data_IF_842819326264
#
_entry.id   IF_842819326264
#
_cell.length_a   1.000
_cell.length_b   1.000
_cell.length_c   1.000
_cell.angle_alpha   90.00
_cell.angle_beta   90.00
_cell.angle_gamma   90.00
#
_symmetry.space_group_name_H-M   'P 1'
#
loop_
_entity.id
_entity.type
_entity.pdbx_description
1 polymer ?
#
# COMPACT_ATOMS: atom_id res chain seq x y z
N UNK A 1 -37.46 -47.65 24.62
CA UNK A 1 -37.08 -47.25 23.38
C UNK A 1 -36.06 -47.26 23.60
N UNK A 2 -34.72 -47.50 23.00
CA UNK A 2 -33.12 -47.41 22.85
C UNK A 2 -33.39 -46.26 22.16
N UNK A 3 -32.63 -44.98 22.50
CA UNK A 3 -31.82 -44.38 21.64
C UNK A 3 -31.20 -44.42 20.65
N UNK A 4 -31.28 -44.28 19.37
CA UNK A 4 -30.54 -44.55 17.74
C UNK A 4 -29.37 -43.84 18.30
N UNK A 5 -28.19 -44.60 18.58
CA UNK A 5 -26.99 -44.29 18.73
C UNK A 5 -26.01 -43.76 17.31
N UNK A 6 -26.73 -44.69 15.92
CA UNK A 6 -26.29 -44.23 14.71
C UNK A 6 -26.37 -42.74 14.42
N UNK A 7 -27.30 -41.90 15.15
CA UNK A 7 -27.86 -40.43 14.88
C UNK A 7 -26.77 -39.53 15.65
N UNK A 8 -25.94 -39.94 16.71
CA UNK A 8 -25.48 -39.39 17.22
C UNK A 8 -24.03 -39.04 16.63
N UNK A 9 -23.27 -40.16 16.26
CA UNK A 9 -22.09 -40.66 15.52
C UNK A 9 -22.30 -39.76 13.59
N UNK A 10 -23.19 -39.94 13.27
CA UNK A 10 -23.34 -38.93 12.24
C UNK A 10 -23.49 -37.56 12.44
N UNK A 11 -23.99 -36.76 13.25
CA UNK A 11 -23.71 -35.58 13.28
C UNK A 11 -22.31 -34.97 14.45
N UNK A 12 -21.49 -36.04 14.81
CA UNK A 12 -20.17 -35.64 15.34
C UNK A 12 -19.01 -35.41 14.16
N UNK A 13 -19.92 -36.47 13.27
CA UNK A 13 -18.83 -36.96 12.38
C UNK A 13 -19.21 -35.40 11.10
N UNK A 14 -19.81 -35.48 10.91
CA UNK A 14 -20.45 -33.95 10.41
C UNK A 14 -19.97 -32.52 10.85
N UNK A 15 -19.90 -32.55 12.27
CA UNK A 15 -19.64 -31.48 13.04
C UNK A 15 -17.55 -31.27 12.52
N UNK A 16 -17.08 -32.64 12.19
CA UNK A 16 -15.70 -32.72 12.26
C UNK A 16 -15.50 -32.32 11.03
N UNK A 17 -16.40 -32.80 10.30
CA UNK A 17 -15.66 -32.27 8.70
C UNK A 17 -15.87 -31.15 8.09
N UNK A 18 -16.87 -29.96 9.01
CA UNK A 18 -17.15 -28.67 9.14
C UNK A 18 -16.19 -28.58 9.73
N UNK A 19 -15.65 -28.71 10.85
CA UNK A 19 -14.70 -28.04 11.54
C UNK A 19 -13.06 -28.48 10.93
N UNK A 20 -13.21 -29.79 10.38
CA UNK A 20 -11.80 -29.50 9.49
C UNK A 20 -11.64 -28.81 7.73
N UNK A 21 -12.59 -28.59 7.71
CA UNK A 21 -13.25 -27.78 6.43
C UNK A 21 -12.62 -25.90 6.67
N UNK A 22 -13.06 -25.65 7.57
CA UNK A 22 -12.34 -24.51 8.06
C UNK A 22 -10.80 -24.01 7.46
N UNK A 23 -10.84 -24.18 5.85
CA UNK A 23 -9.75 -23.15 5.76
C UNK A 23 -9.30 -21.94 6.78
N UNK A 24 -8.10 -21.88 7.21
CA UNK A 24 -7.71 -20.72 8.03
C UNK A 24 -7.76 -19.79 6.88
N UNK A 25 -8.83 -18.59 7.49
CA UNK A 25 -9.05 -17.28 6.38
C UNK A 25 -7.27 -16.47 5.68
N UNK A 26 -7.21 -16.78 5.38
CA UNK A 26 -5.88 -16.27 5.09
C UNK A 26 -5.72 -14.86 4.58
N UNK A 27 -4.75 -13.86 5.11
CA UNK A 27 -5.49 -12.33 4.46
C UNK A 27 -4.64 -12.62 3.17
N UNK A 28 -3.80 -13.21 2.99
CA UNK A 28 -3.04 -13.05 1.30
C UNK A 28 -4.00 -13.80 0.51
N UNK A 29 -3.68 -13.04 -0.54
CA UNK A 29 -4.89 -13.24 -1.38
C UNK A 29 -4.23 -14.78 -2.18
N UNK A 30 -5.17 -15.25 -3.55
CA UNK A 30 -5.13 -17.10 -4.16
C UNK A 30 -4.24 -16.56 -4.66
N UNK A 31 -3.54 -15.57 -5.50
CA UNK A 31 -2.62 -15.38 -6.80
C UNK A 31 -1.09 -15.60 -5.69
N UNK A 32 -1.28 -15.44 -4.34
CA UNK A 32 0.28 -14.91 -3.93
C UNK A 32 0.84 -16.52 -3.93
N UNK A 33 2.01 -16.92 -4.33
CA UNK A 33 2.65 -18.06 -4.91
C UNK A 33 4.26 -17.56 -5.20
N UNK A 34 5.19 -18.31 -4.86
CA UNK A 34 6.65 -18.14 -5.12
C UNK A 34 6.87 -18.15 -6.67
N UNK A 35 7.62 -16.96 -7.08
CA UNK A 35 7.44 -16.74 -8.45
C UNK A 35 6.66 -15.48 -8.86
N UNK A 36 5.58 -15.06 -8.22
CA UNK A 36 4.74 -13.86 -8.40
C UNK A 36 5.68 -12.36 -8.29
N UNK A 37 5.63 -11.65 -9.06
CA UNK A 37 5.96 -10.08 -9.08
C UNK A 37 5.05 -9.40 -8.85
N UNK A 38 5.39 -7.93 -8.36
CA UNK A 38 4.43 -6.41 -8.76
C UNK A 38 5.17 -5.54 -8.60
N UNK A 39 5.07 -4.66 -9.59
CA UNK A 39 5.72 -3.72 -10.33
C UNK A 39 5.01 -2.65 -9.98
N UNK A 40 5.36 -1.62 -8.88
CA UNK A 40 5.20 0.09 -9.46
C UNK A 40 5.67 0.80 -10.19
N UNK A 41 5.14 1.71 -10.51
CA UNK A 41 6.22 3.42 -11.06
C UNK A 41 5.71 4.67 -10.73
N UNK A 42 6.86 5.48 -10.23
CA UNK A 42 6.59 6.83 -10.41
C UNK A 42 6.99 7.25 -11.91
N UNK A 43 6.13 7.57 -12.88
CA UNK A 43 7.13 7.73 -14.04
C UNK A 43 7.42 9.47 -14.55
N UNK A 44 8.19 9.74 -15.13
CA UNK A 44 8.65 11.12 -15.53
C UNK A 44 7.80 11.55 -16.30
N UNK A 45 6.88 12.64 -16.60
CA UNK A 45 6.37 13.16 -17.53
C UNK A 45 6.59 14.83 -17.66
N UNK A 46 7.56 14.89 -18.85
CA UNK A 46 8.00 16.27 -19.47
C UNK A 46 6.98 17.11 -19.44
N UNK A 47 5.68 17.28 -20.17
CA UNK A 47 4.57 18.37 -19.71
C UNK A 47 4.18 18.77 -18.32
N UNK A 48 4.17 18.34 -17.98
CA UNK A 48 4.28 18.35 -16.39
C UNK A 48 5.20 19.41 -15.46
N UNK A 49 6.55 19.25 -16.28
CA UNK A 49 7.81 19.45 -16.20
C UNK A 49 8.01 20.81 -16.26
N UNK A 50 7.73 21.10 -17.80
CA UNK A 50 7.63 22.16 -18.58
C UNK A 50 6.21 23.23 -18.12
N UNK A 51 5.24 22.68 -17.40
CA UNK A 51 4.66 23.11 -16.97
C UNK A 51 5.37 24.11 -14.88
N UNK A 52 5.72 22.80 -14.32
CA UNK A 52 6.24 23.46 -13.17
C UNK A 52 7.61 24.76 -13.49
N UNK A 53 7.70 24.11 -14.57
CA UNK A 53 8.91 25.54 -15.14
C UNK A 53 8.54 27.03 -15.57
N UNK A 54 7.46 26.55 -16.12
CA UNK A 54 6.42 28.24 -16.72
C UNK A 54 5.98 28.70 -15.10
N UNK A 55 6.07 27.87 -14.16
CA UNK A 55 5.10 28.46 -12.72
C UNK A 55 6.39 28.90 -11.58
N UNK A 56 7.66 29.36 -12.33
CA UNK A 56 8.75 29.37 -11.78
C UNK A 56 9.75 28.04 -10.49
N UNK A 57 8.88 26.61 -10.76
CA UNK A 57 9.52 26.37 -10.33
C UNK A 57 11.11 25.52 -10.36
N UNK A 58 12.09 26.20 -9.68
CA UNK A 58 13.66 25.79 -9.66
C UNK A 58 14.25 25.00 -9.32
N UNK A 59 13.72 24.07 -7.94
CA UNK A 59 13.90 23.23 -7.39
C UNK A 59 13.74 21.72 -7.84
N UNK A 60 15.07 21.22 -7.65
CA UNK A 60 15.34 19.38 -8.53
C UNK A 60 14.31 18.85 -7.59
N UNK A 61 13.82 19.24 -6.25
CA UNK A 61 12.90 18.46 -5.16
C UNK A 61 11.63 18.32 -5.62
N UNK A 62 11.20 19.41 -6.54
CA UNK A 62 9.76 19.78 -6.86
C UNK A 62 9.45 19.23 -8.04
N UNK A 63 10.78 18.56 -8.69
CA UNK A 63 10.79 17.95 -10.07
C UNK A 63 11.16 16.45 -10.04
N UNK A 64 11.25 16.18 -8.86
CA UNK A 64 11.35 14.85 -8.70
C UNK A 64 10.66 13.71 -9.04
N UNK A 65 10.16 12.46 -9.66
CA UNK A 65 9.87 11.28 -9.34
C UNK A 65 9.66 10.37 -8.03
N UNK A 66 10.94 10.81 -7.47
CA UNK A 66 11.12 10.60 -5.87
C UNK A 66 12.11 11.37 -5.33
N UNK A 67 11.35 10.91 -3.86
CA UNK A 67 12.74 11.90 -2.84
C UNK A 67 12.61 10.33 -1.54
N UNK A 68 14.11 9.63 -1.50
CA UNK A 68 13.92 8.52 -0.76
C UNK A 68 15.09 8.56 0.59
N UNK A 69 14.65 8.42 1.79
CA UNK A 69 15.68 8.63 2.73
C UNK A 69 16.09 6.99 2.89
N UNK A 70 16.98 6.47 2.99
CA UNK A 70 17.93 5.00 2.93
C UNK A 70 18.79 4.78 4.17
N UNK A 71 18.45 4.09 4.72
CA UNK A 71 19.65 3.16 5.50
C UNK A 71 20.54 2.34 4.65
N UNK A 72 21.82 2.39 4.58
CA UNK A 72 22.88 1.04 4.53
C UNK A 72 23.75 1.27 4.41
N UNK A 73 24.25 0.01 5.48
CA UNK A 73 25.40 -0.21 5.90
C UNK A 73 25.74 0.95 7.39
N UNK A 74 24.62 1.48 8.38
CA UNK A 74 24.44 2.04 9.15
C UNK A 74 24.54 3.69 8.54
N UNK A 75 24.78 4.06 7.51
CA UNK A 75 25.03 4.97 6.72
C UNK A 75 23.24 5.73 6.54
N UNK A 76 23.07 6.89 6.24
CA UNK A 76 21.79 6.97 5.76
C UNK A 76 21.84 8.06 4.65
N UNK A 77 21.31 7.94 3.46
CA UNK A 77 21.51 8.49 2.48
C UNK A 77 19.93 9.16 1.85
N UNK A 78 20.22 10.48 1.14
CA UNK A 78 19.04 11.14 0.61
C UNK A 78 19.31 10.79 -0.29
N UNK A 79 18.23 9.98 -1.58
CA UNK A 79 18.06 10.03 -3.26
C UNK A 79 17.19 10.80 -3.60
N UNK A 80 17.40 11.71 -4.54
CA UNK A 80 16.46 12.01 -5.38
C UNK A 80 16.12 11.73 -6.78
N UNK A 81 15.37 11.00 -7.35
CA UNK A 81 15.06 10.42 -8.80
C UNK A 81 14.38 11.30 -9.63
N UNK A 82 15.21 12.22 -10.45
CA UNK A 82 14.57 13.03 -11.61
C UNK A 82 14.12 12.20 -13.21
N UNK A 83 14.26 11.07 -12.99
CA UNK A 83 13.66 10.68 -14.22
C UNK A 83 12.57 9.40 -13.52
N UNK A 84 12.44 8.08 -14.32
CA UNK A 84 11.33 7.11 -13.50
C UNK A 84 12.06 6.48 -12.19
N UNK A 85 10.93 6.17 -11.28
CA UNK A 85 11.20 5.26 -10.41
C UNK A 85 10.28 4.01 -10.20
N UNK A 86 11.41 2.57 -10.42
CA UNK A 86 10.44 1.76 -10.29
C UNK A 86 10.70 0.71 -9.33
N UNK A 87 9.42 0.42 -8.73
CA UNK A 87 9.69 -0.75 -7.90
C UNK A 87 9.13 -2.12 -7.98
N UNK A 88 10.06 -2.96 -7.59
CA UNK A 88 9.23 -4.54 -7.78
C UNK A 88 9.63 -5.09 -6.31
N UNK A 89 8.55 -5.88 -6.49
CA UNK A 89 8.36 -7.01 -4.96
C UNK A 89 8.30 -8.65 -5.79
N UNK A 90 9.02 -9.49 -5.30
CA UNK A 90 8.76 -10.56 -6.13
C UNK A 90 9.05 -11.52 -4.76
N UNK A 91 7.85 -12.33 -4.91
CA UNK A 91 7.82 -13.57 -4.36
C UNK A 91 8.92 -14.23 -4.22
N UNK A 92 9.84 -14.73 -3.09
CA UNK A 92 10.54 -15.85 -3.60
C UNK A 92 10.49 -16.83 -2.95
N UNK A 93 10.15 -17.53 -1.77
CA UNK A 93 9.36 -18.53 -0.97
C UNK A 93 8.47 -18.33 -0.01
N UNK A 94 7.82 -19.45 0.07
CA UNK A 94 6.91 -19.16 0.97
C UNK A 94 6.79 -20.75 1.83
N UNK A 95 6.78 -20.45 3.36
CA UNK A 95 6.93 -21.62 4.09
C UNK A 95 6.79 -21.19 5.50
N UNK A 96 5.63 -22.15 6.14
CA UNK A 96 5.01 -21.97 7.13
C UNK A 96 4.40 -20.45 7.20
N UNK A 97 3.65 -20.37 6.71
CA UNK A 97 2.65 -19.18 6.43
C UNK A 97 3.31 -17.31 6.78
N UNK A 98 4.32 -17.80 6.31
CA UNK A 98 5.58 -16.83 6.39
C UNK A 98 6.06 -16.44 4.55
N UNK A 99 5.71 -15.30 3.78
CA UNK A 99 6.31 -15.33 2.72
C UNK A 99 7.97 -14.72 2.74
N UNK A 100 9.26 -14.97 2.07
CA UNK A 100 10.22 -14.06 1.85
C UNK A 100 9.89 -13.15 0.31
N UNK A 101 9.75 -11.98 0.87
CA UNK A 101 9.75 -11.27 -0.62
C UNK A 101 11.21 -10.51 -0.64
N UNK A 102 11.51 -10.32 -2.12
CA UNK A 102 12.50 -9.62 -2.63
C UNK A 102 11.86 -8.39 -3.19
N UNK A 103 12.76 -7.29 -2.96
CA UNK A 103 12.22 -5.90 -3.42
C UNK A 103 13.65 -5.75 -4.17
N UNK A 104 12.92 -4.56 -5.42
CA UNK A 104 13.98 -4.01 -6.37
C UNK A 104 13.57 -3.12 -6.66
N UNK A 105 13.94 -1.32 -6.13
CA UNK A 105 13.89 -0.18 -6.40
C UNK A 105 15.21 0.21 -7.40
N UNK A 106 14.58 0.78 -8.61
CA UNK A 106 15.46 1.31 -10.00
C UNK A 106 15.20 2.66 -10.29
N UNK A 107 16.33 3.53 -9.75
CA UNK A 107 16.03 4.98 -10.09
C UNK A 107 16.87 5.45 -10.79
N UNK A 108 16.33 6.26 -11.96
CA UNK A 108 16.88 6.45 -12.99
C UNK A 108 17.48 8.22 -12.49
N UNK A 109 18.18 8.74 -13.21
CA UNK A 109 19.42 10.32 -13.19
C UNK A 109 19.16 10.76 -11.86
N UNK A 110 19.82 10.01 -10.81
CA UNK A 110 19.90 9.80 -9.62
C UNK A 110 20.49 11.28 -8.98
N UNK A 111 20.75 12.02 -8.00
CA UNK A 111 21.12 13.03 -6.93
C UNK A 111 21.00 11.95 -5.83
N UNK A 112 22.64 11.69 -4.69
CA UNK A 112 22.36 10.84 -3.52
C UNK A 112 23.20 11.61 -2.91
N UNK A 113 23.16 12.08 -1.67
CA UNK A 113 23.50 13.06 -0.60
C UNK A 113 23.87 11.87 0.57
N UNK A 114 24.63 12.44 1.25
CA UNK A 114 25.06 11.84 2.26
C UNK A 114 26.17 12.56 3.27
N UNK A 115 26.16 12.29 4.82
CA UNK A 115 26.95 12.99 5.40
C UNK A 115 28.07 11.88 6.31
N UNK A 116 29.06 11.87 5.88
CA UNK A 116 30.26 11.09 6.50
C UNK A 116 31.61 11.97 7.25
N UNK A 117 32.40 11.29 7.77
CA UNK A 117 33.53 11.56 8.39
C UNK A 117 34.78 11.70 7.32
N UNK A 118 35.89 12.67 7.64
CA UNK A 118 36.27 13.26 6.39
C UNK A 118 37.18 11.91 6.60
N UNK A 119 37.77 11.58 4.86
CA UNK A 119 38.25 10.28 5.08
C UNK A 119 38.05 9.47 4.57
N UNK A 120 36.64 9.20 4.80
CA UNK A 120 35.53 8.26 4.63
C UNK A 120 34.96 8.04 3.92
N UNK A 121 34.87 6.89 2.99
CA UNK A 121 34.35 6.95 1.84
C UNK A 121 32.56 5.44 2.47
N UNK A 122 31.81 6.50 1.82
CA UNK A 122 30.53 6.16 2.15
C UNK A 122 29.88 4.56 1.44
N UNK A 123 29.56 3.61 2.02
CA UNK A 123 28.80 2.38 1.52
C UNK A 123 28.19 2.77 -0.14
N UNK A 124 28.94 2.05 -0.98
CA UNK A 124 28.34 1.89 -2.39
C UNK A 124 27.08 1.20 -3.07
N UNK A 125 26.18 1.62 -3.52
CA UNK A 125 24.59 0.87 -3.65
C UNK A 125 24.55 1.16 -5.00
N UNK A 126 25.74 2.31 -5.77
CA UNK A 126 24.88 2.80 -7.33
C UNK A 126 26.18 2.84 -8.08
N UNK A 127 25.53 2.37 -9.41
CA UNK A 127 26.88 2.09 -10.62
C UNK A 127 27.89 3.34 -10.92
N UNK A 128 28.69 2.38 -11.23
CA UNK A 128 30.44 3.41 -11.33
C UNK A 128 30.04 3.91 -12.89
N UNK A 129 29.55 3.91 -13.46
CA UNK A 129 29.87 3.93 -14.90
C UNK A 129 29.41 5.76 -15.87
N UNK A 130 29.08 6.35 -14.89
CA UNK A 130 28.41 7.97 -14.97
C UNK A 130 28.64 8.48 -13.61
N UNK A 131 29.20 8.45 -12.39
CA UNK A 131 29.46 9.00 -11.26
C UNK A 131 30.10 10.15 -11.23
N UNK A 132 29.65 11.40 -11.26
CA UNK A 132 30.37 12.90 -10.72
C UNK A 132 30.07 12.96 -9.15
N UNK A 133 31.22 12.62 -8.28
CA UNK A 133 31.24 12.83 -7.00
C UNK A 133 31.72 14.03 -6.71
N UNK A 134 31.19 15.18 -5.94
CA UNK A 134 31.48 16.25 -5.09
C UNK A 134 31.74 16.17 -3.71
N UNK A 135 32.52 16.22 -3.05
CA UNK A 135 33.03 16.87 -1.98
C UNK A 135 32.99 17.74 -1.48
N UNK A 136 32.12 17.81 -0.54
CA UNK A 136 32.51 19.75 -0.15
C UNK A 136 32.24 19.47 1.49
N UNK A 137 32.85 20.52 1.76
CA UNK A 137 32.89 20.94 3.58
C UNK A 137 31.26 21.35 3.86
N UNK A 138 31.19 21.15 5.37
CA UNK A 138 29.55 21.26 5.66
C UNK A 138 29.57 22.79 5.58
N UNK A 139 28.21 22.87 4.70
CA UNK A 139 27.79 24.32 4.90
C UNK A 139 26.88 25.65 6.29
N UNK A 140 26.81 24.42 7.04
CA UNK A 140 25.73 24.60 7.81
C UNK A 140 26.89 24.53 9.46
N UNK A 141 26.37 25.48 10.48
CA UNK A 141 27.52 25.44 11.15
C UNK A 141 27.47 24.67 12.34
N UNK A 142 26.09 24.04 12.46
CA UNK A 142 25.50 22.90 13.36
C UNK A 142 26.21 21.49 13.14
N UNK A 143 27.17 21.33 12.04
CA UNK A 143 27.96 20.01 11.50
C UNK A 143 29.04 20.20 12.11
N UNK A 144 29.97 19.23 12.85
CA UNK A 144 31.40 18.92 13.08
C UNK A 144 31.65 19.33 11.83
N UNK A 145 33.02 19.54 12.06
CA UNK A 145 34.27 20.34 10.89
C UNK A 145 34.96 18.79 10.75
N UNK A 146 34.73 17.64 11.37
CA UNK A 146 35.15 16.77 10.74
C UNK A 146 34.63 15.65 10.13
N UNK A 147 33.54 16.36 9.43
CA UNK A 147 32.20 15.99 8.20
C UNK A 147 32.59 16.63 6.95
N UNK A 148 31.98 15.66 6.03
CA UNK A 148 31.81 15.94 4.82
C UNK A 148 30.72 15.85 4.11
N UNK A 149 29.98 16.94 3.25
CA UNK A 149 29.08 16.41 2.27
C UNK A 149 29.46 15.61 1.29
N UNK A 150 28.42 14.38 0.94
CA UNK A 150 29.33 13.53 -0.43
C UNK A 150 27.77 13.78 -1.22
N UNK A 151 27.96 14.57 -1.87
CA UNK A 151 27.12 14.52 -3.42
C UNK A 151 27.29 13.87 -4.89
N UNK A 152 26.82 12.60 -4.89
CA UNK A 152 26.56 11.75 -6.09
C UNK A 152 25.90 12.38 -6.42
N UNK A 153 25.98 11.97 -8.50
CA UNK A 153 25.26 12.10 -9.33
C UNK A 153 25.86 11.12 -10.37
N UNK A 154 24.33 10.25 -10.71
CA UNK A 154 24.73 8.82 -11.20
C UNK A 154 23.15 8.61 -12.05
N UNK A 155 23.61 7.79 -13.85
CA UNK A 155 22.33 7.54 -14.18
C UNK A 155 21.46 6.87 -13.66
N UNK A 156 22.00 5.80 -13.07
CA UNK A 156 21.29 4.92 -12.21
C UNK A 156 21.69 4.17 -10.81
N UNK A 157 20.46 4.45 -10.07
CA UNK A 157 21.19 3.42 -8.49
C UNK A 157 19.98 2.33 -8.42
N UNK A 158 20.07 0.97 -8.28
CA UNK A 158 19.91 0.10 -7.16
C UNK A 158 19.44 -0.03 -6.12
N UNK A 159 18.59 -0.05 -5.41
CA UNK A 159 18.29 -0.70 -3.77
C UNK A 159 17.61 -2.12 -4.12
N UNK A 160 18.42 -2.96 -3.45
CA UNK A 160 17.91 -4.19 -3.04
C UNK A 160 17.81 -4.73 -1.56
N UNK A 161 16.54 -5.43 -1.42
CA UNK A 161 16.12 -5.68 0.04
C UNK A 161 15.52 -7.19 -0.03
N UNK A 162 15.35 -8.04 1.26
CA UNK A 162 14.72 -9.04 1.67
C UNK A 162 13.42 -8.89 2.68
N UNK A 163 12.88 -8.71 3.08
CA UNK A 163 11.85 -9.33 3.63
C UNK A 163 10.96 -10.20 4.04
N UNK A 164 10.35 -10.26 5.44
CA UNK A 164 9.49 -11.34 5.39
C UNK A 164 8.14 -10.95 5.92
N UNK A 165 7.25 -11.68 5.15
CA UNK A 165 5.28 -10.99 5.11
C UNK A 165 4.76 -12.42 6.44
N UNK A 166 3.83 -12.35 6.48
CA UNK A 166 3.15 -12.96 7.17
C UNK A 166 1.76 -13.05 6.40
N UNK A 167 1.12 -14.45 5.76
CA UNK A 167 0.03 -14.67 5.11
C UNK A 167 -1.12 -14.53 5.36
N UNK A 168 -1.24 -14.72 7.07
CA UNK A 168 -2.58 -14.95 7.77
C UNK A 168 -2.92 -13.59 7.82
N UNK A 169 -2.28 -12.51 7.73
CA UNK A 169 -2.40 -11.08 8.24
C UNK A 169 -1.63 -10.51 7.45
N UNK A 170 -1.10 -10.42 6.75
CA UNK A 170 -0.28 -9.83 5.93
C UNK A 170 1.04 -8.58 6.17
N UNK A 171 1.21 -9.25 8.13
CA UNK A 171 1.99 -8.52 8.33
C UNK A 171 3.76 -8.51 7.84
N UNK A 172 3.85 -7.40 7.94
CA UNK A 172 5.75 -6.82 7.53
C UNK A 172 6.45 -6.55 8.32
N UNK A 173 7.95 -7.74 8.37
CA UNK A 173 9.35 -7.73 9.13
C UNK A 173 10.29 -7.95 8.80
N UNK A 174 10.98 -7.37 8.80
CA UNK A 174 12.33 -7.12 8.71
C UNK A 174 13.26 -8.57 8.91
N UNK A 175 14.48 -8.82 8.59
CA UNK A 175 15.01 -10.16 8.83
C UNK A 175 15.02 -10.30 10.35
N UNK A 176 15.13 -9.37 10.82
CA UNK A 176 15.27 -9.13 12.40
C UNK A 176 14.48 -9.50 13.17
N UNK A 177 13.49 -9.77 12.58
CA UNK A 177 11.79 -9.24 13.37
C UNK A 177 11.16 -8.61 13.76
N UNK A 178 11.45 -6.89 13.42
CA UNK A 178 11.07 -5.92 13.79
C UNK A 178 9.91 -5.59 12.83
N UNK A 179 8.62 -5.51 13.24
CA UNK A 179 7.40 -5.19 12.39
C UNK A 179 7.09 -3.64 11.88
N UNK A 180 6.44 -3.60 10.91
CA UNK A 180 6.83 -2.11 10.60
C UNK A 180 4.68 -2.28 9.75
N UNK A 181 4.18 -2.93 10.04
CA UNK A 181 2.74 -2.42 9.68
C UNK A 181 2.52 -4.21 8.80
N UNK A 182 1.25 -3.95 8.12
CA UNK A 182 0.52 -4.34 7.28
C UNK A 182 1.28 -4.14 5.35
N UNK A 183 1.00 -4.78 4.51
CA UNK A 183 1.87 -5.21 3.31
C UNK A 183 1.10 -3.99 2.58
N UNK A 184 1.86 -3.57 1.79
CA UNK A 184 1.37 -2.45 0.78
C UNK A 184 0.41 -2.99 -0.44
N UNK A 185 0.91 -4.52 -0.75
CA UNK A 185 0.41 -5.25 -1.78
C UNK A 185 -0.57 -5.51 -2.40
N UNK A 186 -1.22 -6.17 -1.31
CA UNK A 186 -2.42 -6.28 -1.66
C UNK A 186 -3.48 -5.94 -0.36
N UNK A 187 -4.68 -6.15 -0.60
CA UNK A 187 -5.63 -5.91 0.94
C UNK A 187 -7.15 -6.92 0.55
N UNK A 188 -7.86 -7.96 1.30
CA UNK A 188 -8.56 -8.71 1.77
C UNK A 188 -9.98 -8.01 2.00
N UNK A 189 -11.02 -7.54 1.35
CA UNK A 189 -12.49 -6.45 2.19
C UNK A 189 -12.80 -7.55 3.31
N UNK A 190 -12.31 -9.49 2.90
CA UNK A 190 -12.91 -10.65 3.72
C UNK A 190 -11.93 -10.46 4.52
N UNK A 191 -11.25 -10.09 5.06
CA UNK A 191 -10.24 -10.04 6.13
C UNK A 191 -10.71 -9.53 7.32
N UNK A 192 -10.71 -10.21 8.45
CA UNK A 192 -11.07 -9.70 10.01
C UNK A 192 -9.65 -8.60 10.59
N UNK A 193 -10.06 -7.68 9.59
CA UNK A 193 -8.98 -6.52 10.60
C UNK A 193 -8.94 -6.69 12.11
N UNK A 194 -7.76 -6.65 12.74
CA UNK A 194 -7.52 -5.82 14.54
C UNK A 194 -7.29 -4.47 14.15
N UNK A 195 -8.51 -3.69 14.71
CA UNK A 195 -8.12 -2.43 14.73
C UNK A 195 -7.52 -1.29 15.47
N UNK A 196 -7.23 -2.52 16.66
CA UNK A 196 -5.73 -1.83 17.41
C UNK A 196 -4.38 -1.88 16.96
N UNK A 197 -4.24 -2.93 15.53
CA UNK A 197 -3.17 -2.99 14.67
C UNK A 197 -2.70 -1.65 13.76
N UNK A 198 -1.88 -0.96 13.83
CA UNK A 198 -1.15 -0.22 13.04
C UNK A 198 -1.17 -0.76 11.63
N UNK A 199 -1.65 -0.11 10.38
CA UNK A 199 -1.58 -0.69 8.87
C UNK A 199 0.09 -0.31 8.44
N UNK A 200 0.59 0.78 9.59
CA UNK A 200 1.77 1.40 9.12
C UNK A 200 2.30 2.18 10.21
N UNK A 201 4.02 1.82 10.19
CA UNK A 201 4.04 2.39 11.73
C UNK A 201 5.93 2.81 10.78
N UNK A 202 5.56 4.49 10.83
CA UNK A 202 6.50 5.23 10.82
C UNK A 202 7.40 5.28 11.92
N UNK A 203 9.22 6.17 11.09
CA UNK A 203 9.59 6.73 12.34
C UNK A 203 8.98 7.55 13.32
N UNK A 204 9.84 7.84 14.70
CA UNK A 204 9.14 8.85 15.46
C UNK A 204 7.57 8.77 15.85
N UNK A 205 7.21 7.41 16.53
CA UNK A 205 5.77 7.18 16.80
C UNK A 205 5.03 7.48 16.21
N UNK A 206 5.27 7.69 14.83
CA UNK A 206 4.23 7.80 13.81
C UNK A 206 3.40 6.61 13.13
N UNK A 207 1.91 6.60 13.30
CA UNK A 207 1.09 5.01 13.04
C UNK A 207 0.16 5.35 12.19
N UNK A 208 -0.53 4.52 11.44
CA UNK A 208 -1.81 4.95 10.33
C UNK A 208 -2.72 3.53 10.88
N UNK A 209 -3.29 4.00 10.78
CA UNK A 209 -4.89 2.86 11.48
C UNK A 209 -5.66 2.89 10.00
N UNK A 210 -6.39 1.82 9.63
CA UNK A 210 -8.09 1.37 8.89
C UNK A 210 -8.79 1.88 9.89
N UNK A 211 -9.13 3.18 9.65
CA UNK A 211 -10.42 3.71 9.80
C UNK A 211 -11.96 2.91 9.56
N UNK A 212 -11.57 3.29 7.93
CA UNK A 212 -12.67 3.13 7.10
C UNK A 212 -12.30 2.39 5.81
N UNK A 213 -12.89 1.12 5.12
CA UNK A 213 -13.18 0.83 3.95
C UNK A 213 -14.04 1.56 3.04
N UNK A 214 -14.27 1.99 1.87
CA UNK A 214 -14.68 2.60 1.12
C UNK A 214 -14.67 1.83 -0.28
N UNK A 215 -16.00 2.27 -1.20
CA UNK A 215 -15.48 1.98 -2.61
C UNK A 215 -15.78 3.51 -3.48
N UNK A 216 -14.96 3.61 -4.55
CA UNK A 216 -15.06 4.79 -5.48
C UNK A 216 -15.63 4.15 -6.84
N UNK A 217 -17.01 4.91 -7.22
CA UNK A 217 -17.64 4.52 -8.37
C UNK A 217 -17.61 4.91 -9.52
N UNK A 218 -15.64 5.05 -9.75
CA UNK A 218 -15.07 5.49 -10.64
C UNK A 218 -14.56 4.58 -11.08
N UNK A 219 -13.80 4.14 -12.67
CA UNK A 219 -12.46 3.77 -13.02
C UNK A 219 -11.50 4.91 -12.59
N UNK A 220 -10.31 3.69 -12.61
CA UNK A 220 -9.13 4.28 -12.11
C UNK A 220 -7.99 3.89 -13.13
N UNK A 221 -7.09 4.72 -14.05
CA UNK A 221 -6.26 4.23 -14.33
C UNK A 221 -4.87 4.07 -14.38
N UNK A 222 -4.01 3.04 -14.58
CA UNK A 222 -2.15 2.90 -13.81
C UNK A 222 -2.03 2.16 -15.57
N UNK A 223 -0.91 2.43 -15.57
CA UNK A 223 0.10 1.74 -16.31
C UNK A 223 -0.24 0.64 -17.23
N UNK A 224 -0.51 -0.37 -15.51
CA UNK A 224 -0.72 -1.82 -16.47
C UNK A 224 -2.08 -1.91 -17.05
N UNK A 225 -3.19 -0.99 -16.28
CA UNK A 225 -4.90 -1.08 -17.03
C UNK A 225 -5.61 -0.09 -16.21
N UNK A 226 -6.71 -0.25 -16.49
CA UNK A 226 -8.02 0.48 -15.80
C UNK A 226 -8.43 -0.57 -14.76
N UNK A 227 -9.27 0.17 -13.88
CA UNK A 227 -9.44 -0.85 -12.98
C UNK A 227 -10.65 -0.10 -12.24
N UNK A 228 -12.31 -0.86 -12.02
CA UNK A 228 -13.33 -0.87 -11.52
C UNK A 228 -14.32 -0.44 -13.03
N UNK A 229 -15.58 0.18 -12.12
CA UNK A 229 -16.06 0.68 -11.14
C UNK A 229 -16.56 -0.53 -10.79
N UNK A 230 -16.74 -0.66 -8.71
CA UNK A 230 -16.18 0.08 -7.82
C UNK A 230 -14.37 -0.33 -7.90
N UNK A 231 -13.52 0.68 -7.71
CA UNK A 231 -12.18 0.91 -6.98
C UNK A 231 -12.44 0.94 -5.68
N UNK A 232 -11.64 0.51 -4.55
CA UNK A 232 -11.96 -0.19 -3.57
C UNK A 232 -10.64 0.74 -2.86
N UNK A 233 -11.17 1.39 -1.09
CA UNK A 233 -10.80 2.67 -0.78
C UNK A 233 -10.28 2.05 0.50
N UNK A 234 -8.71 2.54 1.25
CA UNK A 234 -8.57 2.21 2.26
C UNK A 234 -8.75 3.97 2.57
N UNK A 235 -8.89 3.91 3.39
CA UNK A 235 -9.04 5.16 4.33
C UNK A 235 -8.19 5.29 5.58
N UNK A 236 -6.83 5.41 5.91
CA UNK A 236 -6.21 5.17 6.73
C UNK A 236 -5.90 6.99 7.43
N UNK A 237 -5.71 6.56 9.00
CA UNK A 237 -5.87 7.65 10.45
C UNK A 237 -4.38 7.68 10.66
N UNK A 238 -3.97 8.86 10.93
CA UNK A 238 -2.65 8.79 11.78
C UNK A 238 -2.88 9.16 13.41
N UNK A 239 -2.57 8.56 14.47
CA UNK A 239 -2.44 9.37 15.95
C UNK A 239 -1.56 10.10 16.14
N UNK A 240 -0.82 10.81 14.91
CA UNK A 240 -0.13 11.70 14.78
C UNK A 240 1.57 11.40 15.42
N UNK A 241 2.21 12.67 15.22
CA UNK A 241 3.69 12.15 15.88
C UNK A 241 4.57 13.05 14.92
N UNK A 242 6.02 12.93 15.12
CA UNK A 242 7.18 13.86 14.56
C UNK A 242 8.03 12.21 13.57
N UNK A 243 8.21 12.78 12.27
CA UNK A 243 8.74 12.14 11.61
C UNK A 243 10.52 12.64 11.10
N UNK A 244 11.28 12.00 12.16
CA UNK A 244 12.42 12.81 11.89
C UNK A 244 13.87 11.94 11.13
N UNK A 245 14.38 12.64 10.30
CA UNK A 245 15.85 11.68 9.75
C UNK A 245 16.98 12.43 10.23
N UNK A 246 17.74 11.60 10.47
CA UNK A 246 19.18 12.47 10.81
C UNK A 246 20.06 11.52 10.04
N UNK A 247 21.26 12.49 9.24
CA UNK A 247 22.26 12.19 8.86
C UNK A 247 23.15 12.16 9.76
N UNK A 248 24.06 10.52 9.60
CA UNK A 248 25.12 11.04 10.19
C UNK A 248 24.47 11.01 12.36
N UNK A 249 23.34 11.24 12.58
CA UNK A 249 22.80 11.21 13.63
C UNK A 249 23.20 12.67 14.55
N UNK A 250 23.61 13.25 13.65
CA UNK A 250 24.37 14.60 13.86
C UNK A 250 23.33 16.09 13.32
N UNK A 251 22.47 15.40 12.03
CA UNK A 251 21.96 16.74 11.28
C UNK A 251 20.85 16.15 11.01
N UNK A 252 19.58 16.97 11.02
CA UNK A 252 18.47 16.68 10.70
C UNK A 252 18.16 17.24 9.47
N UNK A 253 18.14 16.33 8.38
CA UNK A 253 17.86 16.46 6.90
C UNK A 253 16.11 16.77 6.90
N UNK A 254 15.65 16.08 7.60
CA UNK A 254 13.94 15.91 7.57
C UNK A 254 12.94 15.78 9.15
N UNK A 255 12.51 16.62 8.95
CA UNK A 255 11.42 16.38 9.59
C UNK A 255 9.87 16.77 9.56
N UNK A 256 9.15 16.31 9.94
CA UNK A 256 7.36 16.54 9.68
C UNK A 256 6.58 15.68 10.66
N UNK A 257 5.98 16.91 11.20
CA UNK A 257 4.96 16.69 11.77
C UNK A 257 3.85 16.27 11.50
N UNK A 258 3.72 14.90 12.23
CA UNK A 258 1.95 14.47 11.46
C UNK A 258 0.80 15.01 12.08
N UNK A 259 0.27 15.25 12.16
CA UNK A 259 -1.07 15.94 12.91
C UNK A 259 -2.21 14.57 13.44
N UNK A 260 -2.92 14.55 14.80
CA UNK A 260 -3.81 13.38 14.64
C UNK A 260 -4.54 13.92 14.07
N UNK A 261 -5.64 12.55 13.69
CA UNK A 261 -6.50 12.26 12.58
C UNK A 261 -5.99 13.00 10.66
N UNK A 262 -4.83 13.34 10.86
CA UNK A 262 -4.19 13.13 9.25
C UNK A 262 -5.07 12.10 8.44
N UNK A 263 -5.13 12.16 7.28
CA UNK A 263 -5.40 10.86 6.66
C UNK A 263 -5.26 10.89 5.40
N UNK A 264 -4.98 9.42 5.20
CA UNK A 264 -4.44 8.86 3.78
C UNK A 264 -4.97 7.96 3.62
N UNK A 265 -5.12 7.78 2.16
CA UNK A 265 -5.68 6.46 0.86
C UNK A 265 -4.43 5.85 0.22
N UNK A 266 -5.35 4.36 0.08
CA UNK A 266 -4.73 3.49 -0.93
C UNK A 266 -6.19 3.14 -1.72
N UNK A 267 -5.76 2.91 -2.80
CA UNK A 267 -6.55 2.21 -3.33
C UNK A 267 -6.20 1.11 -3.97
N UNK A 268 -7.30 -0.15 -4.05
CA UNK A 268 -7.28 -1.56 -4.07
C UNK A 268 -8.00 -1.91 -5.70
N UNK A 269 -7.78 -3.41 -6.17
CA UNK A 269 -9.38 -3.66 -7.23
C UNK A 269 -9.80 -4.29 -5.63
N UNK A 270 -11.03 -4.72 -5.81
CA UNK A 270 -12.03 -5.52 -4.79
C UNK A 270 -11.76 -7.12 -5.47
N UNK A 271 -11.72 -7.59 -6.88
CA UNK A 271 -11.73 -8.48 -7.43
C UNK A 271 -10.80 -9.27 -7.13
N UNK A 272 -9.42 -8.79 -7.43
CA UNK A 272 -7.92 -9.49 -7.10
C UNK A 272 -7.08 -9.05 -5.67
N UNK A 273 -7.60 -7.96 -4.80
CA UNK A 273 -7.77 -7.59 -4.28
C UNK A 273 -5.99 -6.72 -4.03
N UNK A 274 -5.48 -6.53 -5.31
CA UNK A 274 -4.09 -5.75 -5.26
C UNK A 274 -4.16 -4.64 -5.18
N UNK A 275 -3.38 -3.84 -4.57
CA UNK A 275 -3.18 -2.32 -4.69
C UNK A 275 -2.63 -1.78 -5.32
N UNK A 276 -3.46 -1.26 -6.35
CA UNK A 276 -3.59 -0.38 -7.49
C UNK A 276 -2.72 0.94 -7.55
N UNK A 277 -2.68 1.58 -6.88
CA UNK A 277 -2.22 2.78 -6.44
C UNK A 277 -2.17 3.21 -4.90
N UNK A 278 -0.83 4.19 -4.85
CA UNK A 278 -0.17 4.49 -3.52
C UNK A 278 -0.34 5.82 -3.47
N UNK A 279 -0.81 6.81 -2.52
CA UNK A 279 -0.62 8.19 -2.42
C UNK A 279 0.38 8.80 -2.28
N UNK A 280 0.45 9.75 -2.93
CA UNK A 280 2.23 10.90 -2.98
C UNK A 280 2.94 11.31 -1.91
N UNK A 281 2.26 11.34 -0.78
CA UNK A 281 2.77 12.55 0.00
C UNK A 281 2.25 12.03 1.39
N UNK A 282 2.12 11.12 2.32
CA UNK A 282 1.72 10.63 3.06
C UNK A 282 2.10 9.95 4.00
N UNK A 283 2.67 8.95 3.89
CA UNK A 283 3.62 8.01 4.20
C UNK A 283 4.49 7.22 3.20
N UNK A 284 5.27 5.93 4.17
CA UNK A 284 6.11 4.63 3.67
C UNK A 284 5.39 3.57 3.88
N UNK A 285 6.00 2.85 2.73
CA UNK A 285 4.69 1.63 3.08
C UNK A 285 5.79 0.14 3.69
N UNK A 286 5.16 -0.29 4.77
CA UNK A 286 5.76 -1.65 5.52
C UNK A 286 7.22 -2.04 4.81
N UNK A 287 6.68 -2.78 3.32
CA UNK A 287 7.78 -3.15 2.62
C UNK A 287 8.67 -2.56 2.04
N UNK A 288 8.58 -1.03 2.30
CA UNK A 288 9.98 -0.58 1.96
C UNK A 288 10.56 0.09 2.95
N UNK A 289 10.61 -0.18 3.98
CA UNK A 289 10.74 0.15 5.37
C UNK A 289 11.44 -0.90 6.33
N UNK A 290 10.65 -2.66 5.52
CA UNK A 290 11.12 -3.35 6.39
C UNK A 290 12.79 -3.70 5.28
N UNK A 291 12.83 -3.11 4.56
CA UNK A 291 14.28 -3.31 3.87
C UNK A 291 15.24 -2.01 3.65
N UNK A 292 14.66 -0.59 4.79
CA UNK A 292 16.10 -0.14 5.15
C UNK A 292 15.57 1.76 4.65
N UNK A 293 14.31 1.28 4.10
CA UNK A 293 13.94 3.07 3.29
C UNK A 293 12.77 3.43 4.63
N UNK A 294 13.43 4.17 5.14
CA UNK A 294 13.28 5.20 6.32
C UNK A 294 11.80 5.85 5.98
N UNK A 295 11.98 6.77 5.12
CA UNK A 295 11.02 7.49 4.65
C UNK A 295 10.89 7.92 3.03
N UNK A 296 10.34 7.54 2.22
CA UNK A 296 10.00 7.59 0.56
C UNK A 296 8.60 8.75 0.41
N UNK A 297 8.81 9.70 -0.84
CA UNK A 297 8.02 10.48 -1.48
C UNK A 297 8.06 10.12 -2.57
N UNK A 298 7.09 9.58 -3.65
CA UNK A 298 6.90 9.00 -4.72
C UNK A 298 5.84 10.01 -5.77
N UNK A 299 5.98 10.19 -6.93
CA UNK A 299 5.21 11.17 -7.96
C UNK A 299 5.09 11.11 -9.14
N UNK A 300 4.44 10.21 -9.40
CA UNK A 300 3.95 10.20 -10.89
C UNK A 300 3.43 11.44 -11.13
N UNK A 301 3.80 11.75 -12.36
CA UNK A 301 4.25 13.03 -12.98
C UNK A 301 3.43 13.29 -13.74
N UNK A 302 2.76 12.47 -14.55
CA UNK A 302 1.35 12.33 -15.64
C UNK A 302 0.64 12.12 -14.32
N UNK A 303 0.10 11.72 -13.60
CA UNK A 303 -0.89 11.75 -12.67
C UNK A 303 -1.24 12.92 -11.72
N UNK A 304 -0.02 13.49 -11.46
CA UNK A 304 0.59 14.45 -10.93
C UNK A 304 -0.20 16.27 -12.13
N UNK A 305 0.05 15.75 -13.79
CA UNK A 305 -0.04 16.74 -14.98
C UNK A 305 -1.97 16.81 -14.76
N UNK A 306 -2.66 15.11 -14.69
CA UNK A 306 -4.09 15.02 -14.75
C UNK A 306 -4.26 15.43 -13.67
N UNK A 307 -4.00 15.76 -12.82
CA UNK A 307 -4.90 16.14 -11.51
C UNK A 307 -4.99 17.50 -11.64
N UNK A 308 -3.73 17.57 -10.88
CA UNK A 308 -3.50 19.74 -11.25
C UNK A 308 -3.79 20.16 -12.30
N UNK A 309 -3.14 19.76 -13.27
CA UNK A 309 -3.39 20.74 -14.72
C UNK A 309 -4.66 20.47 -15.15
N UNK A 310 -5.20 19.31 -15.56
CA UNK A 310 -6.04 18.81 -16.18
C UNK A 310 -7.22 18.96 -15.74
N UNK A 311 -7.62 19.05 -14.00
CA UNK A 311 -8.20 18.77 -13.68
C UNK A 311 -9.39 17.04 -13.51
N UNK A 312 -8.57 16.14 -14.12
CA UNK A 312 -8.80 14.81 -14.51
C UNK A 312 -8.14 13.97 -13.32
N UNK A 313 -9.00 13.35 -12.55
CA UNK A 313 -9.40 12.84 -11.34
C UNK A 313 -8.79 10.97 -11.50
N UNK A 314 -9.11 10.48 -12.54
CA UNK A 314 -9.00 9.12 -13.32
C UNK A 314 -7.80 8.62 -13.19
N UNK A 315 -6.65 9.25 -12.67
CA UNK A 315 -5.59 8.98 -12.14
C UNK A 315 -4.89 9.24 -10.54
N UNK A 316 -3.80 8.95 -10.03
CA UNK A 316 -3.42 9.87 -8.67
C UNK A 316 -1.76 10.12 -8.99
N UNK A 317 -0.97 10.93 -8.64
CA UNK A 317 0.04 11.38 -8.65
C UNK A 317 0.59 10.47 -7.54
N UNK A 318 0.98 9.18 -7.75
CA UNK A 318 2.26 8.42 -6.48
C UNK A 318 2.80 7.24 -7.28
N UNK A 319 2.83 6.22 -6.62
CA UNK A 319 3.42 4.86 -6.80
C UNK A 319 2.24 3.91 -7.70
N UNK A 320 2.32 4.21 -9.09
CA UNK A 320 1.03 3.40 -9.63
C UNK A 320 1.01 2.18 -10.07
N UNK A 321 0.28 0.77 -10.32
CA UNK A 321 0.92 -0.42 -10.36
C UNK A 321 0.96 -0.31 -12.14
N UNK A 322 2.50 -1.15 -12.41
CA UNK A 322 3.33 -1.06 -13.39
C UNK A 322 3.02 -2.44 -14.41
N UNK A 323 2.89 -3.42 -13.39
CA UNK A 323 3.17 -4.81 -13.75
C UNK A 323 3.31 -5.86 -12.76
N UNK A 324 2.41 -6.95 -13.64
CA UNK A 324 2.29 -8.11 -12.49
C UNK A 324 1.98 -8.97 -13.65
N UNK A 325 2.82 -10.69 -13.09
CA UNK A 325 2.42 -11.97 -13.41
C UNK A 325 1.27 -12.95 -12.48
N UNK A 326 1.05 -12.26 -11.77
CA UNK A 326 -0.17 -12.41 -10.81
C UNK A 326 -1.32 -13.24 -11.94
N UNK A 327 -2.16 -14.20 -11.25
CA UNK A 327 -2.97 -14.75 -12.32
C UNK A 327 -4.29 -14.46 -11.60
N UNK A 328 -4.99 -13.58 -11.83
CA UNK A 328 -6.30 -13.24 -11.39
C UNK A 328 -7.16 -13.95 -12.21
N UNK A 329 -8.13 -14.58 -11.01
CA UNK A 329 -9.65 -15.49 -11.39
C UNK A 329 -10.02 -14.63 -12.72
N UNK A 330 -10.61 -14.73 -13.57
CA UNK A 330 -11.55 -14.22 -14.56
C UNK A 330 -12.85 -13.73 -13.41
N UNK A 331 -13.46 -13.21 -13.41
CA UNK A 331 -14.53 -12.93 -12.10
C UNK A 331 -15.42 -13.76 -13.29
N UNK A 332 -15.92 -14.75 -12.51
CA UNK A 332 -17.08 -15.29 -12.76
C UNK A 332 -18.38 -14.17 -13.32
N UNK A 333 -18.65 -13.92 -14.07
CA UNK A 333 -20.25 -12.92 -14.34
C UNK A 333 -20.90 -13.55 -13.44
N UNK A 334 -21.18 -14.03 -12.08
CA UNK A 334 -22.05 -14.19 -12.10
C UNK A 334 -23.78 -13.36 -12.13
N UNK A 335 -24.49 -13.74 -13.50
CA UNK A 335 -25.51 -13.25 -13.67
C UNK A 335 -26.86 -13.20 -12.72
N UNK A 336 -26.46 -12.37 -12.15
CA UNK A 336 -27.96 -12.05 -11.42
C UNK A 336 -29.33 -12.03 -12.05
N UNK A 337 -29.95 -13.42 -11.59
CA UNK A 337 -31.13 -13.00 -12.55
C UNK A 337 -31.42 -12.63 -11.32
N UNK A 338 -32.34 -11.32 -11.96
CA UNK A 338 -33.22 -10.76 -11.01
C UNK A 338 -34.33 -11.77 -10.11
N UNK A 339 -34.63 -11.88 -8.80
CA UNK A 339 -35.32 -13.08 -8.08
C UNK A 339 -36.10 -13.40 -8.51
N UNK A 340 -36.16 -14.27 -9.14
CA UNK A 340 -37.32 -15.00 -9.79
C UNK A 340 -38.48 -16.04 -8.73
N UNK A 341 -38.37 -15.34 -7.94
CA UNK A 341 -38.73 -16.05 -6.59
C UNK A 341 -40.00 -16.28 -6.71
N UNK A 342 -40.77 -17.17 -6.91
CA UNK A 342 -42.34 -17.34 -6.26
C UNK A 342 -42.70 -16.81 -4.97
N UNK A 343 -41.34 -16.84 -4.22
CA UNK A 343 -41.61 -15.61 -2.67
C UNK A 343 -41.98 -14.69 -3.19
N UNK A 344 -41.78 -13.89 -3.95
CA UNK A 344 -42.21 -12.75 -4.39
C UNK A 344 -44.02 -12.45 -3.81
N UNK A 345 -44.69 -13.85 -4.57
CA UNK A 345 -45.65 -13.83 -4.80
C UNK A 345 -46.20 -13.93 -3.43
N UNK A 346 -45.92 -15.12 -2.27
CA UNK A 346 -45.88 -15.67 -0.93
C UNK A 346 -45.74 -14.37 -0.11
N UNK A 347 -44.98 -13.22 -0.42
CA UNK A 347 -44.61 -11.81 0.81
C UNK A 347 -45.84 -11.71 -0.17
N UNK A 348 -46.25 -11.08 -1.32
CA UNK A 348 -47.50 -10.43 -1.38
C UNK A 348 -49.00 -10.98 -1.34
N UNK A 349 -49.28 -12.01 -1.22
CA UNK A 349 -50.42 -12.50 -0.41
C UNK A 349 -50.29 -12.37 0.74
N UNK A 350 -49.38 -13.28 1.50
CA UNK A 350 -49.05 -12.49 2.82
C UNK A 350 -49.37 -11.36 3.72
N UNK A 351 -49.21 -10.28 2.95
CA UNK A 351 -49.33 -9.19 3.31
C UNK A 351 -51.09 -8.65 3.10
N UNK A 352 -51.37 -9.12 1.65
CA UNK A 352 -53.06 -8.98 1.26
C UNK A 352 -53.64 -10.03 2.68
N UNK A 353 -53.57 -10.76 3.25
CA UNK A 353 -53.91 -11.74 3.94
C UNK A 353 -54.06 -11.08 5.33
N UNK A 354 -52.93 -10.44 5.60
CA UNK A 354 -52.38 -9.60 6.74
C UNK A 354 -53.45 -8.26 6.87
N UNK A 355 -53.69 -7.46 5.31
CA UNK A 355 -54.74 -6.33 5.54
C UNK A 355 -56.28 -7.07 5.26
N UNK A 356 -56.68 -7.87 5.13
CA UNK A 356 -57.62 -8.46 5.13
C UNK A 356 -58.08 -9.08 6.38
N UNK A 357 -57.50 -9.68 7.50
CA UNK A 357 -57.48 -10.07 8.45
C UNK A 357 -57.57 -8.59 9.63
N UNK A 358 -56.76 -7.88 9.03
CA UNK A 358 -56.41 -6.24 10.13
C UNK A 358 -58.13 -5.46 9.52
N UNK A 359 -58.36 -5.76 8.22
CA UNK A 359 -59.83 -4.57 8.38
C UNK A 359 -61.08 -5.13 8.90
N UNK A 360 -60.93 -6.70 8.98
CA UNK A 360 -62.33 -7.57 10.01
C UNK A 360 -62.12 -7.19 11.15
N UNK A 361 -60.75 -7.11 11.65
CA UNK A 361 -60.51 -6.48 13.28
C UNK A 361 -61.14 -5.05 13.49
N UNK A 362 -61.17 -4.03 12.57
CA UNK A 362 -61.27 -2.95 12.36
C UNK A 362 -63.13 -3.20 12.06
N UNK A 363 -63.86 -3.47 12.03
CA UNK A 363 -65.41 -3.42 11.28
C UNK A 363 -65.89 -4.28 12.23
N UNK A 364 -65.22 -5.43 12.86
CA UNK A 364 -65.88 -6.22 13.82
C UNK A 364 -65.51 -5.83 15.12
N UNK A 365 -65.03 -5.01 15.52
CA UNK A 365 -64.82 -4.32 16.88
C UNK A 365 -66.04 -2.95 17.49
N UNK A 366 -67.48 -3.08 16.42
CA UNK A 366 -68.30 -2.10 16.64
C UNK A 366 -69.87 -3.19 17.61
N UNK A 367 -69.66 -3.59 18.41
CA UNK A 367 -70.74 -3.96 19.51
C UNK A 367 -69.95 -4.53 20.79
N UNK A 368 -70.34 -2.97 21.25
CA UNK A 368 -70.54 -3.06 22.94
C UNK A 368 -71.01 -1.77 23.22
#
# INVERSE_FOLDING_TARGET
MKPNTYHLLGVTMIFLLILTGMEAVTAAPYWVKPGVYIEYIAERYDPYIQYLNGKGYVSNISKATSVIFYEYNGTVFRILTLNDTKIRFRVLEISNNLATIGVRIELNNVSILTLVKKNTTPPKFWDVGTSDVIIEPPHDPSIPEDMVWYKIFTKRAVITGVYKLRLNDSAVFDLNGKFYGHTGLWYQATEDWNPSLPFIVEPGNVSYYIQKTGSWKRSFWTPYGTFGPPVGVLNLESKGGTIEVSIGRIFKIFERTVSPNSTSTVLFDPNSGIIIGHSPTEFTFPDLQAIGVIFGFFNDQRGAYLNQVKRDYSTWSGLLLYGTNAEFQKVKEVKFESPSSQLKYVFMVSLGALALTGVKRIIGGKSR
#
